data_IF_752583186009
#
_entry.id   IF_752583186009
#
_cell.length_a   1.000
_cell.length_b   1.000
_cell.length_c   1.000
_cell.angle_alpha   90.00
_cell.angle_beta   90.00
_cell.angle_gamma   90.00
#
_symmetry.space_group_name_H-M   'P 1'
#
loop_
_entity.id
_entity.type
_entity.pdbx_description
1 polymer ?
#
# COMPACT_ATOMS: atom_id res chain seq x y z
N UNK A 1 6.02 5.74 -0.08
CA UNK A 1 5.55 6.40 1.00
C UNK A 1 5.66 5.99 2.48
N UNK A 2 6.23 6.55 3.48
CA UNK A 2 6.61 6.21 4.90
C UNK A 2 4.86 5.88 5.23
N UNK A 3 4.49 5.20 6.54
CA UNK A 3 3.31 5.30 7.12
C UNK A 3 2.80 6.48 7.32
N UNK A 4 3.76 7.50 8.15
CA UNK A 4 2.77 9.30 8.24
C UNK A 4 2.77 9.70 7.26
N UNK A 5 3.52 9.48 6.43
CA UNK A 5 3.30 10.22 4.93
C UNK A 5 1.74 10.09 4.51
N UNK A 6 1.39 8.57 4.61
CA UNK A 6 0.27 7.56 3.73
C UNK A 6 -1.30 8.23 4.95
N UNK A 7 -1.16 8.52 5.77
CA UNK A 7 -2.05 9.13 7.15
C UNK A 7 -2.19 10.35 6.57
N UNK A 8 -1.07 10.89 6.31
CA UNK A 8 -1.27 12.42 5.78
C UNK A 8 -1.77 12.98 4.74
N UNK A 9 -1.25 12.04 3.68
CA UNK A 9 -2.08 11.99 2.35
C UNK A 9 -3.91 11.40 2.55
N UNK A 10 -4.01 10.67 2.82
CA UNK A 10 -5.19 10.13 3.03
C UNK A 10 -6.12 11.44 3.78
N UNK A 11 -5.58 11.75 5.19
CA UNK A 11 -6.52 12.78 5.50
C UNK A 11 -6.91 14.35 4.58
N UNK A 12 -5.91 14.52 4.28
CA UNK A 12 -5.80 15.54 3.46
C UNK A 12 -7.13 15.14 2.20
N UNK A 13 -6.96 13.87 1.95
CA UNK A 13 -7.91 14.00 0.87
C UNK A 13 -9.06 14.24 0.95
N UNK A 14 -9.48 13.17 2.29
CA UNK A 14 -10.50 13.04 2.91
C UNK A 14 -11.04 14.74 3.46
N UNK A 15 -10.15 15.73 3.75
CA UNK A 15 -11.03 16.79 3.76
C UNK A 15 -11.03 16.90 5.56
N UNK A 16 -10.11 16.25 6.27
CA UNK A 16 -10.00 15.74 7.55
C UNK A 16 -9.10 16.74 8.22
N UNK A 17 -9.13 17.44 9.19
CA UNK A 17 -8.18 17.68 10.09
C UNK A 17 -7.53 17.05 11.22
N UNK A 18 -5.96 17.30 11.44
CA UNK A 18 -5.60 16.51 12.79
C UNK A 18 -6.47 16.10 14.01
N UNK A 19 -7.35 16.93 14.27
CA UNK A 19 -8.14 16.86 15.16
C UNK A 19 -9.59 16.38 15.13
N UNK A 20 -9.72 15.98 13.68
CA UNK A 20 -11.02 15.35 12.97
C UNK A 20 -10.72 13.93 13.45
N UNK A 21 -9.36 13.73 12.92
CA UNK A 21 -8.49 12.65 12.88
C UNK A 21 -8.59 11.56 14.31
N UNK A 22 -7.83 12.63 15.34
CA UNK A 22 -7.64 12.30 16.81
C UNK A 22 -9.06 11.98 16.86
N UNK A 23 -10.01 12.66 17.07
CA UNK A 23 -11.51 12.32 17.36
C UNK A 23 -12.28 11.08 17.03
N UNK A 24 -11.63 10.79 15.23
CA UNK A 24 -12.28 9.67 14.96
C UNK A 24 -11.61 8.49 15.57
N UNK A 25 -10.29 7.86 16.21
CA UNK A 25 -9.57 7.24 16.52
C UNK A 25 -9.55 6.95 17.91
N UNK A 26 -9.63 8.21 18.78
CA UNK A 26 -9.70 8.47 20.26
C UNK A 26 -8.51 8.92 20.73
N UNK A 27 -7.49 9.18 19.97
CA UNK A 27 -6.33 10.41 20.41
C UNK A 27 -6.50 11.94 20.25
N UNK A 28 -5.40 12.41 21.08
CA UNK A 28 -5.28 13.80 20.76
C UNK A 28 -4.55 14.21 19.62
N UNK A 29 -4.65 15.49 18.93
CA UNK A 29 -3.98 15.88 17.93
C UNK A 29 -2.32 15.78 17.54
N UNK A 30 -1.97 15.72 18.96
CA UNK A 30 -0.30 16.01 19.28
C UNK A 30 0.26 14.34 19.05
N UNK A 31 -0.77 13.49 19.32
CA UNK A 31 -0.40 11.62 18.22
C UNK A 31 -0.61 12.00 16.83
N UNK A 32 -1.69 12.70 16.28
CA UNK A 32 -1.64 12.37 14.97
C UNK A 32 -0.20 13.24 14.55
N UNK A 33 0.33 14.65 14.79
CA UNK A 33 1.12 14.98 14.86
C UNK A 33 2.41 14.11 14.57
N UNK A 34 2.20 13.50 15.60
CA UNK A 34 3.54 12.85 15.74
C UNK A 34 3.64 11.23 14.84
N UNK A 35 2.20 10.42 14.66
CA UNK A 35 2.13 9.63 13.79
C UNK A 35 2.69 10.25 12.03
N UNK A 36 2.39 11.80 11.90
CA UNK A 36 2.37 11.67 10.08
C UNK A 36 4.08 12.18 10.30
N UNK A 37 4.33 12.79 11.57
CA UNK A 37 5.99 13.31 10.93
C UNK A 37 6.82 11.94 11.27
N UNK A 38 6.78 10.68 11.24
CA UNK A 38 7.39 9.80 12.12
C UNK A 38 7.75 9.97 13.20
N UNK A 39 7.42 10.49 13.95
CA UNK A 39 8.31 10.71 15.42
C UNK A 39 7.52 9.23 15.98
N UNK A 40 6.65 8.45 16.00
CA UNK A 40 6.16 6.97 16.49
C UNK A 40 6.05 6.39 15.37
N UNK A 41 6.96 5.50 15.18
CA UNK A 41 6.73 4.38 13.92
C UNK A 41 6.19 3.00 14.53
N UNK A 42 6.08 2.57 15.49
CA UNK A 42 5.59 1.51 16.48
C UNK A 42 4.18 1.19 16.62
N UNK A 43 3.50 1.51 15.71
CA UNK A 43 1.87 1.59 16.13
C UNK A 43 1.50 -0.14 16.47
N UNK A 44 0.62 0.10 17.82
CA UNK A 44 -0.63 -1.06 17.91
C UNK A 44 -1.01 -1.54 16.85
N UNK A 45 -1.40 -2.56 16.77
CA UNK A 45 -2.20 -2.90 15.70
C UNK A 45 -3.94 -2.52 15.81
N UNK A 46 -4.07 -2.23 17.18
CA UNK A 46 -5.75 -1.80 17.05
C UNK A 46 -5.37 -0.31 16.47
N UNK A 47 -4.61 0.29 16.64
CA UNK A 47 -4.21 2.13 16.36
C UNK A 47 -4.09 1.93 14.83
N UNK A 48 -3.53 1.29 14.53
CA UNK A 48 -3.31 0.82 12.53
C UNK A 48 -4.98 0.79 12.07
N UNK A 49 -5.70 -0.27 12.92
CA UNK A 49 -7.16 -0.60 12.35
C UNK A 49 -7.81 0.89 12.23
N UNK A 50 -7.40 1.32 14.01
CA UNK A 50 -8.51 2.48 13.96
C UNK A 50 -7.98 3.63 12.68
N UNK A 51 -6.78 3.99 12.39
CA UNK A 51 -6.63 4.75 11.41
C UNK A 51 -6.97 4.44 9.97
N UNK A 52 -6.96 2.94 9.68
CA UNK A 52 -7.72 2.76 8.24
C UNK A 52 -9.06 2.46 8.28
N UNK A 53 -9.65 2.48 9.26
CA UNK A 53 -11.25 2.57 9.22
C UNK A 53 -10.96 3.86 9.12
N UNK A 54 -10.71 5.16 10.01
CA UNK A 54 -11.26 6.45 9.95
C UNK A 54 -10.74 6.92 8.56
N UNK A 55 -9.66 6.34 7.70
CA UNK A 55 -9.23 7.07 6.71
C UNK A 55 -9.73 6.30 5.62
N UNK A 56 -10.68 5.16 5.76
CA UNK A 56 -11.31 4.47 4.73
C UNK A 56 -10.02 3.59 3.80
N UNK A 57 -9.14 3.35 4.21
CA UNK A 57 -8.34 1.89 3.44
C UNK A 57 -8.09 0.93 4.43
N UNK A 58 -7.70 0.29 3.48
CA UNK A 58 -7.41 -0.70 4.34
C UNK A 58 -6.39 -1.41 5.31
N UNK A 59 -6.37 -1.84 6.14
CA UNK A 59 -4.90 -1.95 7.36
C UNK A 59 -3.75 -2.68 6.24
N UNK A 60 -3.72 -3.37 5.66
CA UNK A 60 -2.97 -3.51 4.54
C UNK A 60 -2.50 -2.27 4.14
N UNK A 61 -2.61 -1.79 3.22
CA UNK A 61 -2.13 -0.30 2.51
C UNK A 61 -1.21 0.27 3.34
N UNK A 62 -1.44 0.89 5.09
CA UNK A 62 -1.02 1.58 5.48
C UNK A 62 0.32 0.66 6.36
N UNK A 63 0.41 -0.80 6.12
CA UNK A 63 1.41 -1.52 6.90
C UNK A 63 2.41 -2.09 5.78
N UNK A 64 2.33 -1.72 4.38
CA UNK A 64 3.17 -2.02 3.25
C UNK A 64 4.39 -1.11 3.00
N UNK A 65 5.68 -2.25 2.71
CA UNK A 65 6.47 -1.41 2.91
C UNK A 65 6.88 -0.17 1.37
N UNK A 66 6.63 0.87 2.08
CA UNK A 66 6.92 1.32 0.53
C UNK A 66 8.23 1.44 -0.34
N UNK A 67 9.25 1.04 0.06
CA UNK A 67 10.53 0.99 -1.26
C UNK A 67 10.39 0.16 -1.94
N UNK A 68 9.84 -1.19 -1.81
CA UNK A 68 9.58 -2.02 -2.70
C UNK A 68 8.79 -1.18 -3.78
N UNK A 69 7.56 -1.14 -3.53
CA UNK A 69 6.45 -0.57 -4.30
C UNK A 69 6.72 0.65 -5.06
N UNK A 70 7.48 1.27 -4.77
CA UNK A 70 8.26 2.76 -6.03
C UNK A 70 9.10 2.38 -6.95
N UNK A 71 9.72 1.09 -6.32
CA UNK A 71 10.18 0.27 -7.60
C UNK A 71 10.22 0.17 -8.33
N UNK A 72 8.97 -1.13 -8.09
CA UNK A 72 7.89 -1.86 -8.67
C UNK A 72 7.25 -0.84 -9.53
N UNK A 73 6.75 0.10 -9.35
CA UNK A 73 5.95 1.15 -10.08
C UNK A 73 6.73 1.71 -11.45
N UNK A 74 8.18 2.08 -10.83
CA UNK A 74 9.40 2.88 -11.90
C UNK A 74 9.34 1.56 -12.82
N UNK A 75 10.07 0.14 -12.27
CA UNK A 75 10.21 -0.96 -13.04
C UNK A 75 8.70 -1.08 -14.40
N UNK A 76 7.48 -0.97 -13.82
CA UNK A 76 6.27 -0.96 -14.56
C UNK A 76 6.23 0.48 -15.57
N UNK A 77 6.29 1.48 -15.42
CA UNK A 77 6.52 2.46 -16.18
C UNK A 77 7.73 2.28 -17.56
N UNK A 78 8.80 2.34 -16.69
CA UNK A 78 9.92 1.85 -17.72
C UNK A 78 9.59 0.77 -18.91
N UNK A 79 8.94 -0.40 -18.78
CA UNK A 79 8.78 -1.32 -19.66
C UNK A 79 7.10 -1.31 -20.35
N UNK A 80 7.44 -0.90 -21.61
CA UNK A 80 5.84 -0.67 -21.66
C UNK A 80 5.07 -1.91 -22.07
N UNK A 81 5.78 -2.99 -22.24
CA UNK A 81 4.85 -4.50 -22.44
C UNK A 81 4.46 -4.34 -21.14
N UNK A 82 5.21 -4.95 -19.51
CA UNK A 82 4.75 -4.76 -18.26
C UNK A 82 3.46 -3.82 -18.03
N UNK A 83 3.47 -2.92 -18.61
CA UNK A 83 2.05 -1.63 -18.67
C UNK A 83 1.19 -2.38 -19.26
N UNK A 84 1.09 -3.00 -20.34
CA UNK A 84 -0.14 -3.37 -21.39
C UNK A 84 -0.23 -4.62 -20.83
N UNK A 85 0.23 -5.71 -20.15
CA UNK A 85 0.79 -6.54 -19.44
C UNK A 85 -0.52 -6.72 -18.43
N UNK A 86 -0.39 -5.41 -17.37
CA UNK A 86 -1.15 -4.98 -16.35
C UNK A 86 -2.53 -4.32 -16.66
N UNK A 87 -2.53 -3.62 -17.66
CA UNK A 87 -3.85 -3.33 -18.06
C UNK A 87 -4.98 -4.36 -18.37
N UNK A 88 -4.30 -4.95 -19.29
CA UNK A 88 -4.80 -6.27 -19.32
C UNK A 88 -5.57 -7.35 -18.75
N UNK A 89 -4.18 -7.61 -17.74
CA UNK A 89 -4.76 -8.40 -16.50
C UNK A 89 -6.15 -7.85 -15.99
N UNK A 90 -6.42 -6.40 -15.95
CA UNK A 90 -7.40 -5.80 -14.94
C UNK A 90 -9.08 -6.71 -15.37
N UNK A 91 -8.84 -6.52 -17.29
CA UNK A 91 -9.88 -7.45 -17.35
C UNK A 91 -10.25 -8.80 -17.75
N UNK A 92 -9.50 -9.42 -16.54
CA UNK A 92 -9.07 -11.00 -16.92
C UNK A 92 -9.89 -11.47 -15.94
N UNK A 93 -10.65 -12.83 -15.86
CA UNK A 93 -10.89 -13.47 -14.55
C UNK A 93 -10.06 -13.84 -13.76
N UNK A 94 -10.41 -14.36 -12.28
CA UNK A 94 -9.83 -14.77 -11.49
C UNK A 94 -8.59 -16.41 -11.88
N UNK A 95 -9.08 -16.99 -12.82
CA UNK A 95 -9.06 -18.01 -13.46
C UNK A 95 -7.99 -17.45 -14.18
N UNK A 96 -8.10 -16.49 -15.01
CA UNK A 96 -7.00 -16.21 -16.17
C UNK A 96 -5.98 -15.81 -15.10
N UNK A 97 -5.68 -15.10 -14.32
CA UNK A 97 -4.76 -14.43 -13.75
C UNK A 97 -4.19 -15.48 -12.61
N UNK A 98 -4.73 -16.64 -12.10
CA UNK A 98 -4.01 -17.67 -11.99
C UNK A 98 -2.93 -18.42 -12.42
N UNK A 99 -3.43 -18.59 -13.96
CA UNK A 99 -2.87 -19.22 -15.37
C UNK A 99 -1.64 -18.25 -15.43
N UNK A 100 -1.94 -16.90 -15.44
CA UNK A 100 -0.53 -16.10 -15.74
C UNK A 100 0.40 -16.20 -14.88
N UNK A 101 0.02 -16.71 -13.30
CA UNK A 101 1.25 -16.80 -12.45
C UNK A 101 1.84 -18.12 -12.20
N UNK A 102 0.69 -19.17 -12.88
CA UNK A 102 1.70 -20.54 -12.80
C UNK A 102 2.38 -20.22 -14.10
N UNK A 103 2.16 -19.93 -15.39
CA UNK A 103 3.05 -19.63 -16.65
C UNK A 103 4.17 -18.70 -16.03
N UNK A 104 4.18 -17.50 -15.32
CA UNK A 104 5.39 -16.69 -14.21
C UNK A 104 7.00 -17.40 -13.55
N UNK A 105 5.43 -18.34 -13.09
CA UNK A 105 6.68 -19.24 -11.73
C UNK A 105 7.07 -20.39 -12.69
N UNK A 106 6.85 -21.12 -13.82
CA UNK A 106 7.13 -21.89 -14.49
C UNK A 106 8.74 -21.31 -15.67
N UNK A 107 8.27 -20.04 -15.83
CA UNK A 107 9.47 -19.07 -16.47
C UNK A 107 10.34 -18.74 -16.36
N UNK A 108 10.58 -18.60 -14.26
CA UNK A 108 11.06 -18.48 -13.57
C UNK A 108 12.03 -19.18 -13.12
N UNK A 109 11.33 -20.74 -12.80
CA UNK A 109 12.11 -21.68 -12.70
C UNK A 109 13.05 -22.39 -13.90
N UNK A 110 12.28 -22.29 -14.82
CA UNK A 110 13.31 -22.50 -16.16
C UNK A 110 14.65 -21.89 -16.46
N UNK A 111 14.42 -20.50 -15.90
CA UNK A 111 15.59 -19.36 -15.98
C UNK A 111 16.45 -19.56 -14.77
N UNK A 112 16.57 -19.88 -13.72
CA UNK A 112 16.89 -20.23 -12.52
C UNK A 112 17.03 -21.92 -12.08
N UNK A 113 17.47 -22.68 -13.02
CA UNK A 113 17.42 -24.37 -12.75
C UNK A 113 18.14 -24.79 -11.39
N UNK A 114 19.02 -23.96 -10.59
CA UNK A 114 19.80 -24.29 -9.40
C UNK A 114 18.85 -23.97 -8.34
N UNK A 115 17.29 -23.19 -8.80
CA UNK A 115 16.49 -22.55 -7.29
C UNK A 115 15.49 -23.92 -7.01
#
# INVERSE_FOLDING_TARGET
MKLGEKIRKRRIELGMTMDDLGNAIGVQRSAINKYEKGAIVDLKRSTIQALANALQVSPLYLLEDDNDDDERLEALHQDPRLCLLFDRSRKMSSSDVEFMLQMADRILKEQDPDA
#
